data_IF_571531358928
#
_entry.id   IF_571531358928
#
_cell.length_a   1.000
_cell.length_b   1.000
_cell.length_c   1.000
_cell.angle_alpha   90.00
_cell.angle_beta   90.00
_cell.angle_gamma   90.00
#
_symmetry.space_group_name_H-M   'P 1'
#
loop_
_entity.id
_entity.type
_entity.pdbx_description
1 polymer ?
#
# COMPACT_ATOMS: atom_id res chain seq x y z
N UNK A 1 -15.00 -14.01 -15.02
CA UNK A 1 -13.44 -13.90 -13.61
C UNK A 1 -12.94 -12.90 -13.92
N UNK A 2 -13.31 -12.11 -12.85
CA UNK A 2 -12.53 -10.88 -13.00
C UNK A 2 -11.81 -10.85 -11.88
N UNK A 3 -10.92 -11.57 -11.48
CA UNK A 3 -9.90 -11.56 -10.01
C UNK A 3 -9.27 -10.38 -10.02
N UNK A 4 -9.62 -9.02 -9.43
CA UNK A 4 -9.38 -8.00 -8.83
C UNK A 4 -7.93 -8.60 -7.96
N UNK A 5 -6.94 -8.08 -8.57
CA UNK A 5 -6.00 -7.85 -7.92
C UNK A 5 -5.07 -7.53 -7.65
N UNK A 6 -5.55 -6.78 -6.52
CA UNK A 6 -4.56 -5.22 -5.84
C UNK A 6 -3.84 -6.09 -4.73
N UNK A 7 -2.83 -5.73 -4.88
CA UNK A 7 -1.33 -6.14 -3.70
C UNK A 7 -1.23 -5.19 -3.41
N UNK A 8 -0.20 -5.00 -1.87
CA UNK A 8 0.34 -3.77 -0.98
C UNK A 8 1.22 -4.26 -1.11
N UNK A 9 2.11 -3.15 -1.30
CA UNK A 9 3.31 -3.75 -0.91
C UNK A 9 3.83 -2.45 0.08
N UNK A 10 4.94 -2.71 1.10
CA UNK A 10 5.49 -1.63 1.72
C UNK A 10 7.05 -1.73 0.83
N UNK A 11 7.09 -0.09 1.07
CA UNK A 11 8.75 -0.62 0.38
C UNK A 11 9.27 1.09 1.15
N UNK A 12 11.05 0.61 1.33
CA UNK A 12 11.58 2.08 1.96
C UNK A 12 12.73 2.44 0.94
N UNK A 13 11.72 4.24 0.40
CA UNK A 13 12.87 4.15 -1.14
C UNK A 13 14.50 4.34 -0.19
N UNK A 14 15.38 4.30 -1.10
CA UNK A 14 16.79 3.83 -0.51
C UNK A 14 17.26 5.46 -0.24
N UNK A 15 17.25 5.99 -1.25
CA UNK A 15 17.31 7.44 -1.21
C UNK A 15 17.05 8.48 -0.09
N UNK A 16 15.90 8.37 0.18
CA UNK A 16 15.51 9.68 1.54
C UNK A 16 14.75 8.69 2.68
N UNK A 17 15.12 7.43 3.10
CA UNK A 17 14.62 6.54 3.85
C UNK A 17 13.15 6.93 4.49
N UNK A 18 12.23 7.60 3.42
CA UNK A 18 10.57 7.91 3.24
C UNK A 18 10.56 6.58 3.29
N UNK A 19 9.53 5.98 3.62
CA UNK A 19 8.57 4.47 3.22
C UNK A 19 7.68 5.51 2.49
N UNK A 20 7.14 4.32 1.62
CA UNK A 20 6.45 4.26 0.19
C UNK A 20 5.49 2.93 0.31
N UNK A 21 4.27 3.87 0.19
CA UNK A 21 3.10 2.12 -0.21
C UNK A 21 3.13 1.99 -1.23
N UNK A 22 3.22 1.28 -1.62
CA UNK A 22 2.85 0.62 -3.14
C UNK A 22 1.67 -0.12 -3.26
N UNK A 23 0.95 0.42 -4.15
CA UNK A 23 -0.44 -0.59 -4.93
C UNK A 23 -0.18 -0.81 -5.53
N UNK A 24 -0.07 -1.99 -6.37
CA UNK A 24 -0.12 -2.52 -7.70
C UNK A 24 -1.76 -3.37 -8.01
N UNK A 25 -2.69 -3.06 -8.72
CA UNK A 25 -3.46 -3.37 -9.28
C UNK A 25 -3.90 -3.17 -10.77
N UNK A 26 -4.77 -4.70 -11.45
CA UNK A 26 -4.68 -4.42 -12.67
C UNK A 26 -6.27 -3.58 -12.91
N UNK A 27 -6.20 -3.46 -13.98
CA UNK A 27 -7.51 -2.50 -14.63
C UNK A 27 -8.24 -3.52 -15.58
N UNK A 28 -9.45 -3.40 -15.88
CA UNK A 28 -10.81 -3.71 -16.53
C UNK A 28 -10.01 -4.90 -17.85
N UNK A 29 -8.94 -4.37 -18.42
CA UNK A 29 -8.41 -4.39 -19.50
C UNK A 29 -6.96 -5.08 -19.32
N UNK A 30 -6.73 -5.42 -17.75
CA UNK A 30 -5.73 -6.55 -17.55
C UNK A 30 -4.07 -5.54 -17.87
N UNK A 31 -4.49 -4.46 -18.13
CA UNK A 31 -3.23 -3.73 -17.16
C UNK A 31 -2.65 -3.22 -16.33
N UNK A 32 -1.67 -3.80 -15.78
CA UNK A 32 -0.98 -3.15 -14.28
C UNK A 32 -0.51 -1.89 -14.22
N UNK A 33 -1.37 -1.32 -12.98
CA UNK A 33 -1.21 0.07 -12.28
C UNK A 33 -0.29 0.18 -11.79
N UNK A 34 0.35 1.03 -11.25
CA UNK A 34 1.22 1.09 -9.83
C UNK A 34 1.26 2.34 -9.25
N UNK A 35 0.60 2.27 -7.88
CA UNK A 35 -0.41 3.53 -7.34
C UNK A 35 1.16 3.77 -6.27
N UNK A 36 1.68 4.73 -6.06
CA UNK A 36 2.91 5.33 -5.18
C UNK A 36 2.40 6.46 -4.46
N UNK A 37 2.19 6.20 -2.79
CA UNK A 37 2.45 7.00 -1.70
C UNK A 37 3.10 7.01 -0.88
N UNK A 38 3.97 8.60 -1.06
CA UNK A 38 4.95 8.47 -0.07
C UNK A 38 4.34 8.91 1.18
N UNK A 39 4.85 8.27 2.29
CA UNK A 39 4.20 8.66 3.61
C UNK A 39 5.26 9.59 4.04
N UNK A 40 4.09 10.52 5.03
CA UNK A 40 5.18 11.88 5.71
C UNK A 40 6.03 11.24 6.73
N UNK A 41 7.07 11.73 6.23
CA UNK A 41 8.39 11.66 7.25
C UNK A 41 7.87 11.94 8.33
N UNK A 42 7.72 11.69 9.57
CA UNK A 42 7.24 12.01 10.87
C UNK A 42 8.47 12.45 11.68
N UNK A 43 8.70 13.55 12.08
CA UNK A 43 10.04 13.92 12.94
C UNK A 43 10.24 12.61 14.67
N UNK A 44 9.34 12.20 14.53
CA UNK A 44 9.16 11.01 15.58
C UNK A 44 9.40 9.67 15.21
N UNK A 45 10.35 9.06 15.00
CA UNK A 45 10.94 7.27 15.03
C UNK A 45 9.99 6.83 15.50
N UNK A 46 9.50 6.29 16.64
CA UNK A 46 8.94 5.36 17.31
C UNK A 46 7.16 5.73 17.24
N UNK A 47 6.70 6.43 16.59
CA UNK A 47 5.39 6.96 16.27
C UNK A 47 5.55 6.59 15.12
N UNK A 48 6.18 6.13 14.19
CA UNK A 48 6.17 6.31 12.71
C UNK A 48 5.80 4.99 12.12
N UNK A 49 6.39 3.97 13.25
CA UNK A 49 6.52 2.48 12.28
C UNK A 49 4.72 2.31 12.74
N UNK A 50 4.20 2.46 14.53
CA UNK A 50 3.14 2.23 14.70
C UNK A 50 1.97 2.73 13.48
N UNK A 51 2.13 3.84 13.07
CA UNK A 51 0.96 4.18 12.11
C UNK A 51 1.75 3.57 10.96
N UNK A 52 2.31 3.59 10.18
CA UNK A 52 2.50 2.84 8.99
C UNK A 52 1.95 1.66 9.20
N UNK A 53 2.26 0.68 10.19
CA UNK A 53 1.48 -0.57 10.35
C UNK A 53 -0.23 -0.25 10.76
N UNK A 54 -0.29 0.69 11.08
CA UNK A 54 -2.15 1.03 11.71
C UNK A 54 -2.63 1.27 9.73
N UNK A 55 -1.88 2.60 9.18
CA UNK A 55 -2.15 2.61 7.43
C UNK A 55 -2.43 1.03 7.25
N UNK A 56 -1.49 0.38 7.17
CA UNK A 56 -1.55 -0.69 5.92
C UNK A 56 -2.31 -1.76 6.78
N UNK A 57 -3.00 -1.62 8.12
CA UNK A 57 -3.96 -2.68 8.60
C UNK A 57 -5.18 -1.96 8.36
N UNK A 58 -5.21 -0.80 8.29
CA UNK A 58 -6.48 -0.18 7.84
C UNK A 58 -6.91 -0.15 6.28
N UNK A 59 -5.64 -0.02 5.32
CA UNK A 59 -5.85 -0.11 4.34
C UNK A 59 -5.99 -1.83 3.52
N UNK A 60 -5.54 -2.68 4.22
CA UNK A 60 -5.88 -4.17 3.91
C UNK A 60 -7.27 -4.56 4.63
N UNK A 61 -7.69 -3.94 5.41
CA UNK A 61 -9.40 -4.43 6.06
C UNK A 61 -10.46 -3.81 4.82
N UNK A 62 -9.62 -2.35 4.27
CA UNK A 62 -10.85 -2.12 3.35
C UNK A 62 -11.01 -2.47 2.02
N UNK A 63 -9.64 -2.55 1.61
CA UNK A 63 -9.46 -3.56 0.58
C UNK A 63 -10.20 -5.11 0.53
N UNK A 64 -10.00 -5.92 1.59
CA UNK A 64 -10.73 -6.62 2.08
C UNK A 64 -12.24 -6.57 1.67
N UNK A 65 -13.03 -5.88 1.92
CA UNK A 65 -14.19 -5.57 2.32
C UNK A 65 -14.45 -4.93 0.89
N UNK A 66 -13.91 -4.42 -0.10
CA UNK A 66 -13.69 -4.33 -1.30
C UNK A 66 -14.04 -5.89 -2.30
N UNK A 67 -13.65 -7.21 -1.80
CA UNK A 67 -13.24 -8.14 -2.31
C UNK A 67 -12.59 -8.22 -3.41
N UNK A 68 -11.70 -7.51 -3.33
CA UNK A 68 -10.71 -7.06 -4.72
C UNK A 68 -8.97 -7.25 -4.16
N UNK A 69 -9.29 -7.75 -2.88
CA UNK A 69 -7.65 -7.51 -2.66
C UNK A 69 -6.88 -9.28 -2.51
N UNK A 70 -5.50 -9.06 -3.22
CA UNK A 70 -4.54 -10.24 -3.52
C UNK A 70 -3.85 -10.17 -2.33
N UNK A 71 -3.73 -11.32 -1.34
CA UNK A 71 -3.09 -11.38 0.18
C UNK A 71 -1.71 -11.79 -0.37
#
# INVERSE_FOLDING_TARGET
MGGACITLNYRTAVMNACPVLVMDFFNERGRLYTLRYDLPVVRQKYRYQRLISLILALTRKALESTGKYAA
#
